data_IF_738391585414
#
_entry.id   IF_738391585414
#
_cell.length_a   1.000
_cell.length_b   1.000
_cell.length_c   1.000
_cell.angle_alpha   90.00
_cell.angle_beta   90.00
_cell.angle_gamma   90.00
#
_symmetry.space_group_name_H-M   'P 1'
#
loop_
_entity.id
_entity.type
_entity.pdbx_description
1 polymer ?
#
# COMPACT_ATOMS: atom_id res chain seq x y z
N UNK A 1 -12.24 18.13 -71.53
CA UNK A 1 -13.89 17.90 -71.75
C UNK A 1 -14.36 18.09 -70.39
N UNK A 2 -15.35 19.18 -70.30
CA UNK A 2 -16.23 19.44 -69.17
C UNK A 2 -16.45 18.18 -67.93
N UNK A 3 -16.79 18.50 -66.85
CA UNK A 3 -17.61 18.11 -65.98
C UNK A 3 -17.00 18.62 -64.39
N UNK A 4 -17.49 20.19 -63.81
CA UNK A 4 -19.00 20.59 -63.44
C UNK A 4 -19.09 19.89 -62.49
N UNK A 5 -19.96 19.81 -60.90
CA UNK A 5 -20.51 19.81 -60.24
C UNK A 5 -20.40 19.07 -59.11
N UNK A 6 -20.87 18.95 -58.06
CA UNK A 6 -21.72 19.92 -57.35
C UNK A 6 -20.86 19.85 -55.72
N UNK A 7 -21.81 20.94 -55.39
CA UNK A 7 -21.76 21.47 -53.60
C UNK A 7 -22.47 20.21 -53.51
N UNK A 8 -21.92 20.07 -51.75
CA UNK A 8 -22.82 19.69 -50.41
C UNK A 8 -22.27 20.47 -49.14
N UNK A 9 -22.32 21.11 -48.42
CA UNK A 9 -22.18 22.18 -47.56
C UNK A 9 -23.57 21.15 -46.43
N UNK A 10 -23.29 20.33 -45.58
CA UNK A 10 -24.43 20.32 -44.41
C UNK A 10 -23.36 20.84 -43.15
N UNK A 11 -23.20 22.05 -42.49
CA UNK A 11 -22.62 22.19 -41.10
C UNK A 11 -23.66 21.77 -40.01
N UNK A 12 -23.37 20.38 -39.48
CA UNK A 12 -24.02 20.39 -38.20
C UNK A 12 -23.44 20.37 -36.87
N UNK A 13 -23.82 22.07 -36.98
CA UNK A 13 -23.31 22.54 -35.34
C UNK A 13 -23.51 21.96 -34.43
N UNK A 14 -23.21 20.77 -33.64
CA UNK A 14 -23.51 20.44 -32.31
C UNK A 14 -22.77 21.09 -31.47
N UNK A 15 -23.29 21.78 -30.84
CA UNK A 15 -23.60 22.57 -29.39
C UNK A 15 -22.74 21.36 -28.47
N UNK A 16 -21.32 21.40 -28.37
CA UNK A 16 -21.28 20.47 -27.08
C UNK A 16 -21.00 21.34 -26.08
N UNK A 17 -21.60 21.31 -25.16
CA UNK A 17 -21.43 21.65 -24.22
C UNK A 17 -20.25 20.90 -23.20
N UNK A 18 -19.34 21.34 -23.15
CA UNK A 18 -17.97 21.09 -22.79
C UNK A 18 -18.25 22.00 -20.93
N UNK A 19 -18.87 20.97 -20.17
CA UNK A 19 -19.22 20.73 -18.56
C UNK A 19 -17.35 20.34 -18.33
N UNK A 20 -16.92 21.60 -18.41
CA UNK A 20 -15.68 21.65 -17.81
C UNK A 20 -15.81 21.32 -15.46
N UNK A 21 -15.80 20.04 -15.89
CA UNK A 21 -15.24 19.68 -14.19
C UNK A 21 -13.97 20.03 -13.78
N UNK A 22 -14.29 20.73 -12.49
CA UNK A 22 -13.31 21.12 -11.69
C UNK A 22 -12.06 20.14 -11.68
N UNK A 23 -11.20 20.54 -11.94
CA UNK A 23 -9.59 19.27 -11.73
C UNK A 23 -9.45 19.78 -10.68
N UNK A 24 -10.43 18.72 -9.72
CA UNK A 24 -9.50 18.50 -8.51
C UNK A 24 -8.58 18.45 -7.74
N UNK A 25 -6.94 19.19 -7.84
CA UNK A 25 -5.77 18.97 -7.81
C UNK A 25 -5.70 18.34 -6.31
N UNK A 26 -5.57 17.18 -6.79
CA UNK A 26 -5.36 16.06 -5.59
C UNK A 26 -4.23 16.45 -4.90
N UNK A 27 -4.06 17.39 -4.02
CA UNK A 27 -2.37 17.94 -3.60
C UNK A 27 -1.74 16.27 -2.42
N UNK A 28 -0.71 16.10 -3.13
CA UNK A 28 -0.12 15.27 -2.13
C UNK A 28 0.09 15.56 -0.65
N UNK A 29 -0.61 14.89 0.35
CA UNK A 29 -0.57 15.24 2.05
C UNK A 29 1.03 14.96 1.90
N UNK A 30 1.48 15.81 2.98
CA UNK A 30 2.71 15.83 3.62
C UNK A 30 3.05 14.79 4.37
N UNK A 31 4.40 14.44 4.40
CA UNK A 31 4.96 13.00 4.55
C UNK A 31 4.51 12.67 6.31
N UNK A 32 4.48 13.81 6.82
CA UNK A 32 3.76 13.65 8.27
C UNK A 32 2.69 13.40 8.43
N UNK A 33 1.69 12.91 7.43
CA UNK A 33 0.57 12.38 8.04
C UNK A 33 0.46 11.22 7.72
N UNK A 34 1.18 10.29 6.38
CA UNK A 34 1.95 9.24 6.38
C UNK A 34 2.52 8.65 7.61
N UNK A 35 3.00 9.02 8.15
CA UNK A 35 3.77 9.09 9.58
C UNK A 35 2.75 9.22 10.29
N UNK A 36 1.67 9.85 10.78
CA UNK A 36 0.82 9.53 11.64
C UNK A 36 -0.60 8.77 11.53
N UNK A 37 -0.61 7.65 10.43
CA UNK A 37 -1.46 6.91 10.60
C UNK A 37 -0.30 5.80 11.41
N UNK A 38 0.79 5.13 10.22
CA UNK A 38 2.03 4.36 10.75
C UNK A 38 2.21 4.58 12.45
N UNK A 39 2.38 5.57 12.99
CA UNK A 39 2.20 5.78 14.51
C UNK A 39 1.07 5.31 14.97
N UNK A 40 0.03 5.55 14.75
CA UNK A 40 -1.34 4.98 15.50
C UNK A 40 -1.39 3.35 14.98
N UNK A 41 -0.93 2.90 13.80
CA UNK A 41 -0.71 1.58 13.97
C UNK A 41 0.04 1.01 14.45
N UNK A 42 1.42 2.02 15.50
CA UNK A 42 2.08 1.56 16.73
C UNK A 42 1.75 1.20 17.47
N UNK A 43 0.91 2.16 17.72
CA UNK A 43 -0.03 2.41 18.95
C UNK A 43 -1.00 0.89 19.55
N UNK A 44 -1.31 0.52 18.33
CA UNK A 44 -3.12 -0.84 18.20
C UNK A 44 -1.85 -1.73 19.42
N UNK A 45 -2.92 -2.61 20.18
CA UNK A 45 -2.04 -4.25 20.47
C UNK A 45 -1.74 -4.91 19.26
N UNK A 46 -1.39 -5.62 19.68
CA UNK A 46 -0.41 -6.80 18.39
C UNK A 46 -1.47 -6.94 17.44
N UNK A 47 -2.36 -7.97 18.19
CA UNK A 47 -3.32 -8.82 17.89
C UNK A 47 -4.93 -7.35 16.60
N UNK A 48 -4.75 -6.53 16.85
CA UNK A 48 -5.07 -5.52 16.64
C UNK A 48 -4.33 -5.28 15.21
N UNK A 49 -2.99 -4.59 15.25
CA UNK A 49 -2.75 -4.51 14.52
C UNK A 49 -2.43 -5.28 13.20
N UNK A 50 -1.92 -6.61 13.66
CA UNK A 50 -2.15 -7.75 12.87
C UNK A 50 -3.55 -8.09 11.96
N UNK A 51 -4.41 -7.63 12.75
CA UNK A 51 -5.77 -7.70 11.93
C UNK A 51 -5.72 -6.48 10.60
N UNK A 52 -5.39 -5.45 11.15
CA UNK A 52 -5.50 -4.20 10.27
C UNK A 52 -4.61 -4.41 9.06
N UNK A 53 -3.38 -5.15 9.60
CA UNK A 53 -2.25 -5.03 8.27
C UNK A 53 -2.74 -6.65 7.43
N UNK A 54 -3.28 -7.59 8.02
CA UNK A 54 -4.14 -9.02 7.24
C UNK A 54 -5.02 -7.99 6.42
N UNK A 55 -5.98 -7.12 6.50
CA UNK A 55 -6.73 -6.48 6.32
C UNK A 55 -6.65 -6.02 4.60
N UNK A 56 -5.53 -5.44 4.44
CA UNK A 56 -4.89 -4.55 3.83
C UNK A 56 -4.16 -5.90 3.00
N UNK A 57 -3.55 -6.68 3.18
CA UNK A 57 -2.75 -7.93 2.62
C UNK A 57 -4.10 -8.09 1.86
N UNK A 58 -5.05 -8.45 2.12
CA UNK A 58 -6.24 -9.71 1.58
C UNK A 58 -6.77 -8.77 0.84
N UNK A 59 -7.45 -7.03 1.24
CA UNK A 59 -7.83 -6.45 0.11
C UNK A 59 -7.40 -5.92 -0.83
N UNK A 60 -5.49 -6.23 -1.07
CA UNK A 60 -4.75 -5.94 -2.30
C UNK A 60 -4.68 -7.43 -2.76
N UNK A 61 -5.50 -8.72 -2.29
CA UNK A 61 -5.26 -9.49 -3.50
C UNK A 61 -4.57 -10.45 -3.18
N UNK A 62 -3.61 -10.60 -2.06
CA UNK A 62 -2.31 -10.98 -1.24
C UNK A 62 -3.05 -12.08 -0.49
N UNK A 63 -3.27 -13.05 -0.71
CA UNK A 63 -3.94 -14.00 0.67
C UNK A 63 -3.07 -14.61 1.51
N UNK A 64 -3.86 -14.02 3.08
CA UNK A 64 -2.83 -14.20 3.84
C UNK A 64 -3.43 -14.42 4.97
N UNK A 65 -3.73 -15.79 5.07
CA UNK A 65 -4.30 -16.79 6.76
C UNK A 65 -3.79 -15.75 8.07
N UNK A 66 -2.53 -15.64 8.42
CA UNK A 66 -2.22 -14.77 9.45
C UNK A 66 -0.97 -13.72 9.34
N UNK A 67 -0.68 -13.11 10.10
CA UNK A 67 0.39 -11.98 10.50
C UNK A 67 1.13 -12.81 11.44
N UNK A 68 2.40 -13.25 11.03
CA UNK A 68 2.95 -13.43 12.30
C UNK A 68 4.38 -13.01 12.51
N UNK A 69 4.17 -12.04 11.84
CA UNK A 69 5.39 -10.88 12.26
C UNK A 69 4.64 -9.66 11.30
N UNK A 70 5.11 -8.16 11.92
CA UNK A 70 4.81 -7.00 11.61
C UNK A 70 5.72 -5.73 12.82
N UNK A 71 6.75 -5.30 11.40
CA UNK A 71 7.82 -4.30 12.24
C UNK A 71 7.84 -2.99 11.39
N UNK A 72 7.42 -1.71 12.10
CA UNK A 72 8.05 -0.57 10.79
C UNK A 72 9.14 -0.43 10.56
N UNK A 73 9.03 0.19 9.47
CA UNK A 73 10.68 0.24 9.18
C UNK A 73 10.93 2.03 9.04
N UNK A 74 12.24 1.92 9.81
CA UNK A 74 12.90 3.38 10.08
C UNK A 74 13.09 3.54 8.47
N UNK A 75 13.59 3.71 7.39
CA UNK A 75 13.04 4.17 5.68
C UNK A 75 11.85 4.04 5.35
N UNK A 76 10.94 5.04 5.02
CA UNK A 76 9.53 5.13 4.36
C UNK A 76 10.19 5.19 2.85
N UNK A 77 9.15 5.49 2.00
CA UNK A 77 9.43 5.44 0.86
C UNK A 77 8.82 6.77 0.05
N UNK A 78 9.29 8.05 -0.27
CA UNK A 78 9.15 9.45 -0.49
C UNK A 78 8.17 9.84 0.45
N UNK A 79 6.99 9.86 0.30
CA UNK A 79 5.81 10.52 1.37
C UNK A 79 5.24 8.74 2.25
N UNK A 80 5.13 7.80 1.87
CA UNK A 80 4.50 6.59 2.42
C UNK A 80 5.70 6.16 3.48
N UNK A 81 4.83 5.73 4.73
CA UNK A 81 5.43 4.64 5.70
C UNK A 81 5.88 3.78 5.44
N UNK A 82 6.71 2.52 5.75
CA UNK A 82 6.96 1.80 5.05
C UNK A 82 6.79 0.80 6.25
N UNK A 83 6.36 -1.07 6.59
CA UNK A 83 5.79 -1.70 7.36
C UNK A 83 6.27 -3.07 6.45
N UNK A 84 7.21 -3.71 7.04
CA UNK A 84 7.55 -5.33 7.08
C UNK A 84 6.47 -6.19 7.41
N UNK A 85 6.28 -6.89 7.16
CA UNK A 85 4.93 -7.89 7.10
C UNK A 85 5.19 -9.17 6.68
N UNK A 86 5.13 -10.05 7.73
CA UNK A 86 5.70 -11.69 7.22
C UNK A 86 4.29 -12.23 7.06
N UNK A 87 3.79 -13.02 6.50
CA UNK A 87 2.32 -13.41 6.54
C UNK A 87 2.69 -15.33 6.46
N UNK A 88 1.76 -15.92 7.29
CA UNK A 88 2.04 -17.46 6.83
C UNK A 88 0.62 -17.71 6.28
N UNK A 89 0.52 -18.49 5.48
CA UNK A 89 -0.79 -19.24 5.07
C UNK A 89 -0.57 -20.57 5.35
N UNK A 90 0.19 -21.17 5.52
CA UNK A 90 0.12 -22.42 6.16
C UNK A 90 1.20 -22.53 6.95
N UNK A 91 1.80 -24.05 6.91
CA UNK A 91 2.41 -24.47 8.40
C UNK A 91 3.52 -23.89 7.84
N UNK A 92 4.33 -24.52 6.79
CA UNK A 92 5.59 -24.55 5.84
C UNK A 92 5.74 -23.42 4.68
N UNK A 93 4.53 -22.19 4.35
CA UNK A 93 4.76 -21.42 3.77
C UNK A 93 4.64 -20.49 4.42
N UNK A 94 5.69 -19.64 4.36
CA UNK A 94 5.28 -18.01 4.97
C UNK A 94 6.13 -16.71 3.49
N UNK A 95 5.75 -15.49 3.68
CA UNK A 95 5.78 -14.98 2.52
C UNK A 95 5.86 -13.14 2.97
N UNK A 96 6.78 -12.71 2.58
CA UNK A 96 7.10 -11.49 3.39
C UNK A 96 6.82 -10.35 2.44
N UNK A 97 6.13 -9.77 2.69
CA UNK A 97 5.14 -8.11 2.31
C UNK A 97 5.70 -6.74 2.64
N UNK A 98 5.88 -5.74 1.95
CA UNK A 98 6.35 -4.53 2.26
C UNK A 98 5.38 -4.08 2.10
N UNK A 99 4.88 -3.54 3.38
CA UNK A 99 3.29 -2.76 3.27
C UNK A 99 3.74 -0.97 3.28
N UNK A 100 2.91 -0.10 2.17
CA UNK A 100 3.65 1.38 2.37
C UNK A 100 2.13 2.32 2.58
N UNK A 101 2.27 2.71 3.41
CA UNK A 101 0.81 3.24 4.12
C UNK A 101 1.09 5.11 3.29
N UNK A 102 0.26 5.50 2.88
CA UNK A 102 -0.54 6.73 2.54
C UNK A 102 -0.42 7.65 3.63
N UNK A 103 -0.96 9.17 3.19
CA UNK A 103 -1.20 9.91 3.89
C UNK A 103 -2.74 9.80 4.19
N UNK A 104 -3.22 9.41 3.43
CA UNK A 104 -4.63 8.80 2.84
C UNK A 104 -5.20 7.81 3.77
N UNK A 105 -4.55 7.03 4.32
CA UNK A 105 -4.44 5.57 4.98
C UNK A 105 -4.85 4.56 3.51
N UNK A 106 -4.72 4.46 2.39
CA UNK A 106 -4.26 3.81 1.80
C UNK A 106 -3.09 3.04 2.17
N UNK A 107 -3.49 1.67 1.36
CA UNK A 107 -2.33 0.66 1.39
C UNK A 107 -1.89 0.55 0.17
N UNK A 108 -0.42 0.51 0.00
CA UNK A 108 0.03 -0.23 -1.68
C UNK A 108 1.33 -1.26 -0.75
N UNK A 109 0.96 -2.57 -1.63
CA UNK A 109 1.21 -3.74 -0.90
C UNK A 109 2.94 -4.32 -2.39
N UNK A 110 3.65 -4.91 -1.45
CA UNK A 110 4.77 -5.45 -3.14
C UNK A 110 5.22 -6.61 -1.53
N UNK A 111 5.83 -7.89 -2.73
CA UNK A 111 6.42 -9.06 -2.25
C UNK A 111 8.00 -8.15 -1.69
N UNK A 112 8.40 -8.60 -0.67
CA UNK A 112 9.91 -8.31 -0.44
C UNK A 112 10.87 -8.82 -0.99
N UNK A 113 10.44 -9.31 -2.32
CA UNK A 113 11.69 -10.07 -3.11
C UNK A 113 11.60 -9.26 -4.37
N UNK A 114 10.40 -8.68 -4.41
CA UNK A 114 10.32 -7.40 -5.62
C UNK A 114 10.97 -5.85 -5.55
N UNK A 115 10.98 -5.42 -4.11
CA UNK A 115 11.25 -4.25 -3.62
C UNK A 115 12.55 -3.94 -3.87
N UNK A 116 13.88 -4.76 -3.87
CA UNK A 116 15.35 -4.80 -4.37
C UNK A 116 15.32 -4.62 -6.21
N UNK A 117 14.66 -4.84 -6.79
CA UNK A 117 14.39 -5.03 -8.27
C UNK A 117 14.26 -3.57 -8.52
N UNK A 118 12.69 -2.93 -7.63
CA UNK A 118 12.46 -1.83 -7.77
C UNK A 118 12.99 -0.59 -7.17
N UNK A 119 14.44 -0.87 -6.40
CA UNK A 119 14.73 0.30 -5.63
C UNK A 119 14.19 0.80 -4.51
N UNK A 120 13.29 -0.15 -3.97
CA UNK A 120 12.33 0.34 -2.92
C UNK A 120 13.03 0.00 -1.80
N UNK A 121 13.18 0.76 -0.25
CA UNK A 121 13.72 0.01 0.51
C UNK A 121 13.17 -1.15 1.26
N UNK A 122 14.39 -1.91 1.49
CA UNK A 122 14.27 -3.60 1.82
C UNK A 122 13.43 -3.62 3.23
N UNK A 123 12.64 -4.62 3.06
CA UNK A 123 12.16 -5.49 4.32
C UNK A 123 12.97 -6.09 5.24
N UNK A 124 13.13 -5.85 6.37
CA UNK A 124 13.65 -5.68 7.84
C UNK A 124 12.55 -5.70 8.67
N UNK A 125 13.15 -7.21 9.07
CA UNK A 125 12.62 -7.78 10.49
C UNK A 125 13.69 -8.11 11.46
N UNK A 126 13.10 -7.58 12.48
CA UNK A 126 13.58 -7.55 13.89
C UNK A 126 13.65 -8.85 14.02
N UNK A 127 15.21 -9.81 14.07
CA UNK A 127 15.42 -10.91 14.51
C UNK A 127 14.70 -11.41 15.71
N UNK A 128 13.59 -11.62 15.94
CA UNK A 128 12.77 -12.02 16.66
C UNK A 128 13.58 -13.05 18.15
N UNK A 129 14.43 -11.88 19.12
CA UNK A 129 15.30 -12.38 20.18
C UNK A 129 14.18 -12.91 21.09
N UNK A 130 13.74 -14.21 20.71
CA UNK A 130 13.11 -15.51 21.44
C UNK A 130 13.40 -15.02 23.02
N UNK A 131 12.08 -14.43 23.87
CA UNK A 131 12.72 -14.52 25.37
C UNK A 131 12.68 -15.86 25.43
N UNK A 132 13.83 -15.94 26.02
CA UNK A 132 14.33 -17.25 26.57
C UNK A 132 13.20 -17.36 27.79
N UNK A 133 12.71 -18.37 27.33
CA UNK A 133 11.65 -19.06 28.75
C UNK A 133 12.79 -18.96 30.21
N UNK A 134 12.62 -18.13 30.64
CA UNK A 134 13.28 -18.26 31.83
C UNK A 134 12.34 -18.86 32.95
N UNK A 135 12.61 -19.87 33.35
CA UNK A 135 11.70 -20.51 33.95
C UNK A 135 12.45 -19.91 35.54
N UNK A 136 11.38 -19.03 35.96
CA UNK A 136 10.62 -19.33 37.48
C UNK A 136 9.87 -20.10 37.53
N UNK A 137 10.70 -21.51 37.72
CA UNK A 137 10.02 -22.18 38.52
C UNK A 137 10.89 -21.94 40.01
N UNK A 138 10.14 -21.25 40.80
CA UNK A 138 9.91 -20.66 42.37
C UNK A 138 8.70 -21.00 42.79
N UNK A 139 8.39 -21.96 43.15
CA UNK A 139 8.54 -22.16 44.85
C UNK A 139 8.05 -23.98 45.22
#
# INVERSE_FOLDING_TARGET
MFRKSFFNAVLSTGAVLSFCLPFCAVQAAPVAASLAYSQRLQQLPEIQRFAVLRGALNDSGFFCRRVSAATPNKEGYDNLAMWSVRCQNDNSHSQDFAVFLGPDGSAQIRQCKDTKTLNLPVCNFPVVQEKAKDKSSKK
#
